data_IF_654891128122
#
_entry.id   IF_654891128122
#
_cell.length_a   1.000
_cell.length_b   1.000
_cell.length_c   1.000
_cell.angle_alpha   90.00
_cell.angle_beta   90.00
_cell.angle_gamma   90.00
#
_symmetry.space_group_name_H-M   'P 1'
#
loop_
_entity.id
_entity.type
_entity.pdbx_description
1 polymer ?
#
# COMPACT_ATOMS: atom_id res chain seq x y z
N UNK A 1 30.52 -0.89 13.99
CA UNK A 1 30.17 -0.39 13.00
C UNK A 1 28.61 -0.13 13.60
N UNK A 2 27.99 0.83 12.49
CA UNK A 2 26.78 1.33 12.87
C UNK A 2 25.76 0.30 12.75
N UNK A 3 24.64 -0.15 13.15
CA UNK A 3 24.14 -1.28 12.68
C UNK A 3 22.53 -0.39 11.90
N UNK A 4 22.74 -0.45 10.55
CA UNK A 4 22.02 0.15 10.05
C UNK A 4 20.24 -0.53 9.84
N UNK A 5 19.61 -0.11 10.74
CA UNK A 5 18.03 -0.50 11.12
C UNK A 5 16.96 -0.41 9.69
N UNK A 6 16.54 -1.47 9.40
CA UNK A 6 15.72 -1.51 8.00
C UNK A 6 14.63 -1.34 8.66
N UNK A 7 13.71 0.16 7.80
CA UNK A 7 12.50 0.05 7.83
C UNK A 7 11.66 -0.61 6.72
N UNK A 8 10.70 -1.54 7.51
CA UNK A 8 9.82 -1.61 6.63
C UNK A 8 8.33 -1.14 6.13
N UNK A 9 8.10 -0.71 5.32
CA UNK A 9 7.00 0.18 4.79
C UNK A 9 5.29 -0.91 4.56
N UNK A 10 4.61 -1.14 5.54
CA UNK A 10 3.43 -1.75 5.11
C UNK A 10 2.06 -0.60 5.10
N UNK A 11 1.90 -1.12 3.84
CA UNK A 11 0.53 -0.25 3.31
C UNK A 11 -0.82 -0.44 3.01
N UNK A 12 -1.42 0.42 3.80
CA UNK A 12 -2.56 -0.40 4.24
C UNK A 12 -4.09 -0.16 3.01
N UNK A 13 -3.46 0.53 2.05
CA UNK A 13 -4.84 2.09 1.46
C UNK A 13 -5.62 1.02 0.47
N UNK A 14 -5.55 -0.11 0.37
CA UNK A 14 -6.49 -1.62 -0.62
C UNK A 14 -7.58 -2.19 0.64
N UNK A 15 -7.23 -2.23 1.52
CA UNK A 15 -7.67 -2.63 3.08
C UNK A 15 -8.48 -1.72 3.70
N UNK A 16 -7.86 -0.80 4.70
CA UNK A 16 -8.11 0.18 5.27
C UNK A 16 -8.64 1.64 4.55
N UNK A 17 -8.08 1.68 3.72
CA UNK A 17 -8.34 2.81 2.83
C UNK A 17 -9.67 2.64 2.20
N UNK A 18 -10.33 1.71 1.78
CA UNK A 18 -11.31 1.06 1.26
C UNK A 18 -12.78 1.02 2.07
N UNK A 19 -11.91 0.62 3.65
CA UNK A 19 -13.08 0.86 4.76
C UNK A 19 -13.60 2.79 4.81
N UNK A 20 -13.11 3.28 4.16
CA UNK A 20 -13.34 4.53 4.77
C UNK A 20 -14.79 5.39 3.90
N UNK A 21 -15.62 5.88 4.43
CA UNK A 21 -16.92 6.30 3.23
C UNK A 21 -16.49 6.72 1.99
N UNK A 22 -16.51 6.59 1.18
CA UNK A 22 -16.61 7.10 0.11
C UNK A 22 -15.46 6.93 -0.96
N UNK A 23 -14.88 6.04 -0.38
CA UNK A 23 -13.57 5.44 -1.06
C UNK A 23 -13.43 3.68 -1.06
N UNK A 24 -14.20 3.46 -1.79
CA UNK A 24 -14.33 1.65 -2.82
C UNK A 24 -13.98 2.40 -4.01
N UNK A 25 -13.26 0.98 -4.25
CA UNK A 25 -12.42 0.85 -5.20
C UNK A 25 -12.99 -0.39 -6.32
N UNK A 26 -13.26 -0.71 -7.51
CA UNK A 26 -13.24 -1.37 -8.37
C UNK A 26 -11.96 -2.70 -8.27
N UNK A 27 -12.36 -3.72 -8.60
CA UNK A 27 -11.13 -4.72 -9.29
C UNK A 27 -10.06 -4.22 -10.54
N UNK A 28 -10.41 -3.16 -11.17
CA UNK A 28 -9.60 -2.60 -12.27
C UNK A 28 -8.46 -1.38 -11.45
N UNK A 29 -9.33 -0.85 -10.19
CA UNK A 29 -8.79 0.25 -9.97
C UNK A 29 -8.24 0.12 -8.79
N UNK A 30 -8.26 -1.18 -7.85
CA UNK A 30 -6.81 -1.88 -7.15
C UNK A 30 -5.72 -2.03 -7.50
N UNK A 31 -5.98 -2.69 -8.54
CA UNK A 31 -4.75 -3.17 -9.52
C UNK A 31 -3.85 -2.32 -9.88
N UNK A 32 -4.47 -0.78 -10.49
CA UNK A 32 -3.89 0.23 -11.02
C UNK A 32 -3.10 0.75 -9.55
N UNK A 33 -4.23 1.06 -8.66
CA UNK A 33 -3.25 1.55 -7.34
C UNK A 33 -2.26 0.18 -6.49
N UNK A 34 -2.41 -0.93 -6.47
CA UNK A 34 -1.72 -2.01 -6.45
C UNK A 34 0.07 -1.61 -7.22
N UNK A 35 -0.40 -1.05 -8.29
CA UNK A 35 1.08 -0.84 -9.15
C UNK A 35 1.48 0.35 -8.89
N UNK A 36 0.64 1.16 -7.88
CA UNK A 36 1.47 2.30 -7.76
C UNK A 36 2.04 2.63 -6.55
N UNK A 37 0.80 1.53 -5.58
CA UNK A 37 2.04 1.67 -4.25
C UNK A 37 3.48 0.55 -4.51
N UNK A 38 3.24 -0.55 -5.35
CA UNK A 38 4.60 -1.22 -6.02
C UNK A 38 5.67 -0.37 -6.39
N UNK A 39 5.22 0.85 -6.89
CA UNK A 39 6.47 1.93 -7.80
C UNK A 39 6.90 2.32 -6.63
N UNK A 40 5.81 3.00 -5.67
CA UNK A 40 6.48 3.67 -4.81
C UNK A 40 7.61 3.20 -3.59
N UNK A 41 7.87 1.51 -3.97
CA UNK A 41 8.77 0.60 -3.29
C UNK A 41 8.14 0.29 -1.69
N UNK A 42 6.92 0.44 -1.73
CA UNK A 42 5.85 -0.37 0.04
C UNK A 42 6.77 -1.73 -0.02
N UNK A 43 6.99 -2.01 0.74
CA UNK A 43 7.27 -4.02 0.73
C UNK A 43 6.16 -4.67 1.48
N UNK A 44 5.13 -3.95 1.65
CA UNK A 44 3.48 -4.69 1.81
C UNK A 44 2.52 -3.88 1.75
N UNK A 45 1.53 -4.69 0.90
CA UNK A 45 -0.21 -3.70 0.03
C UNK A 45 -0.47 -4.88 1.03
N UNK A 46 -1.29 -4.07 1.96
CA UNK A 46 -2.81 -4.83 2.41
C UNK A 46 -3.64 -4.57 2.32
#
# INVERSE_FOLDING_TARGET
>A
MAQTETIQIFDTTLRDGEQSPGFTMNGEEKLLMAQQLAKLGVDVIE
#
